data_IF_742081598763
#
_entry.id   IF_742081598763
#
_cell.length_a   1.000
_cell.length_b   1.000
_cell.length_c   1.000
_cell.angle_alpha   90.00
_cell.angle_beta   90.00
_cell.angle_gamma   90.00
#
_symmetry.space_group_name_H-M   'P 1'
#
loop_
_entity.id
_entity.type
_entity.pdbx_description
1 polymer ?
#
# COMPACT_ATOMS: atom_id res chain seq x y z
N UNK A 1 -7.91 -5.46 -8.36
CA UNK A 1 -6.46 -5.85 -8.94
C UNK A 1 -5.44 -5.16 -7.66
N UNK A 2 -4.90 -5.75 -7.07
CA UNK A 2 -3.83 -5.51 -5.88
C UNK A 2 -2.77 -5.44 -6.67
N UNK A 3 -1.98 -4.50 -6.31
CA UNK A 3 -0.41 -4.54 -6.75
C UNK A 3 0.78 -3.88 -5.79
N UNK A 4 1.90 -4.95 -5.99
CA UNK A 4 2.75 -4.65 -5.06
C UNK A 4 3.82 -4.71 -5.74
N UNK A 5 4.84 -3.67 -4.97
CA UNK A 5 6.25 -3.13 -4.98
C UNK A 5 7.31 -4.22 -4.99
N UNK A 6 7.07 -5.38 -4.17
CA UNK A 6 7.92 -6.32 -3.60
C UNK A 6 8.80 -7.22 -4.95
N UNK A 7 9.43 -6.42 -5.99
CA UNK A 7 9.88 -6.93 -7.37
C UNK A 7 11.39 -8.05 -7.12
N UNK A 8 11.94 -8.39 -5.84
CA UNK A 8 13.21 -8.60 -5.85
C UNK A 8 13.16 -9.94 -5.28
N UNK A 9 12.34 -10.10 -4.16
CA UNK A 9 12.53 -11.69 -3.87
C UNK A 9 11.17 -12.91 -4.09
N UNK A 10 11.55 -13.50 -4.71
CA UNK A 10 9.81 -14.23 -4.97
C UNK A 10 9.33 -15.01 -3.76
N UNK A 11 10.36 -15.20 -2.78
CA UNK A 11 9.58 -15.97 -1.60
C UNK A 11 8.82 -14.96 -0.75
N UNK A 12 9.28 -13.16 -0.94
CA UNK A 12 8.10 -12.62 -0.70
C UNK A 12 7.22 -11.84 -0.93
N UNK A 13 7.19 -12.38 -2.60
CA UNK A 13 5.80 -12.31 -3.18
C UNK A 13 4.76 -13.41 -2.98
N UNK A 14 5.55 -14.77 -2.39
CA UNK A 14 4.31 -15.70 -2.58
C UNK A 14 3.69 -15.17 -0.71
N UNK A 15 4.80 -14.83 -0.17
CA UNK A 15 4.13 -14.63 1.02
C UNK A 15 3.28 -13.35 1.56
N UNK A 16 3.07 -12.38 0.38
CA UNK A 16 2.23 -11.66 0.07
C UNK A 16 0.88 -11.81 -0.34
N UNK A 17 0.73 -12.63 -1.49
CA UNK A 17 -0.06 -13.42 -2.29
C UNK A 17 -0.87 -14.55 -1.11
N UNK A 18 -0.24 -14.91 -0.45
CA UNK A 18 -0.63 -16.21 0.19
C UNK A 18 -2.04 -15.49 1.69
N UNK A 19 -0.84 -14.17 2.20
CA UNK A 19 -1.92 -13.44 3.38
C UNK A 19 -2.98 -12.79 3.14
N UNK A 20 -2.75 -12.60 1.72
CA UNK A 20 -4.03 -11.59 1.05
C UNK A 20 -4.74 -12.01 0.65
N UNK A 21 -4.71 -12.94 0.39
CA UNK A 21 -5.60 -14.19 0.26
C UNK A 21 -6.01 -14.96 0.83
N UNK A 22 -6.04 -14.98 1.84
CA UNK A 22 -5.75 -15.49 3.34
C UNK A 22 -7.36 -14.46 3.95
N UNK A 23 -6.67 -13.32 4.04
CA UNK A 23 -7.04 -12.47 4.53
C UNK A 23 -8.97 -11.75 3.84
N UNK A 24 -8.68 -11.95 2.74
CA UNK A 24 -9.80 -11.85 1.54
C UNK A 24 -11.12 -12.71 2.23
N UNK A 25 -10.35 -14.03 1.67
CA UNK A 25 -11.05 -15.19 2.11
C UNK A 25 -12.19 -15.23 3.56
N UNK A 26 -11.29 -15.12 4.76
CA UNK A 26 -11.30 -14.62 5.93
C UNK A 26 -12.65 -13.50 6.01
N UNK A 27 -12.13 -12.27 5.97
CA UNK A 27 -13.55 -11.17 5.24
C UNK A 27 -14.73 -11.89 4.71
N UNK A 28 -14.53 -12.94 3.60
CA UNK A 28 -15.92 -12.75 2.87
C UNK A 28 -16.95 -13.85 3.76
N UNK A 29 -16.20 -14.89 4.67
CA UNK A 29 -16.53 -15.66 5.04
C UNK A 29 -17.18 -15.02 6.39
N UNK A 30 -16.63 -14.00 7.05
CA UNK A 30 -17.19 -13.39 8.28
C UNK A 30 -18.56 -12.79 7.71
N UNK A 31 -18.71 -12.12 6.19
CA UNK A 31 -19.57 -11.46 5.89
C UNK A 31 -20.68 -12.44 5.22
N UNK A 32 -20.70 -14.09 5.22
CA UNK A 32 -21.46 -14.67 4.45
C UNK A 32 -20.98 -14.54 2.51
N UNK A 33 -20.65 -13.80 2.48
CA UNK A 33 -20.30 -14.07 1.23
C UNK A 33 -19.10 -15.02 -0.01
N UNK A 34 -19.12 -15.18 -0.90
CA UNK A 34 -18.58 -15.84 -1.69
C UNK A 34 -17.25 -15.28 -1.91
N UNK A 35 -16.10 -15.73 -1.63
CA UNK A 35 -15.07 -14.91 -1.87
C UNK A 35 -14.76 -14.83 -3.63
N UNK A 36 -14.62 -13.74 -4.28
CA UNK A 36 -13.88 -13.62 -5.56
C UNK A 36 -13.02 -14.32 -5.92
N UNK A 37 -12.59 -14.39 -7.49
CA UNK A 37 -11.47 -14.96 -7.85
C UNK A 37 -10.32 -13.88 -7.86
N UNK A 38 -9.59 -13.76 -7.27
CA UNK A 38 -8.66 -12.80 -6.86
C UNK A 38 -7.23 -13.28 -8.00
N UNK A 39 -7.14 -12.17 -8.78
CA UNK A 39 -5.63 -11.86 -9.71
C UNK A 39 -4.28 -10.99 -9.01
N UNK A 40 -3.30 -11.44 -8.26
CA UNK A 40 -2.36 -10.54 -7.71
C UNK A 40 -1.69 -10.14 -8.84
N UNK A 41 -0.99 -9.03 -9.39
CA UNK A 41 -0.16 -8.31 -9.71
C UNK A 41 1.13 -7.94 -9.37
N UNK A 42 2.27 -8.27 -9.63
CA UNK A 42 3.57 -7.63 -9.18
C UNK A 42 4.53 -6.75 -10.08
N UNK A 43 4.06 -5.57 -10.22
CA UNK A 43 4.42 -4.58 -11.21
C UNK A 43 5.44 -3.50 -10.68
N UNK A 44 6.35 -3.47 -11.81
CA UNK A 44 7.39 -1.60 -11.13
C UNK A 44 5.88 -0.10 -10.76
N UNK A 45 5.73 0.12 -9.78
CA UNK A 45 5.30 1.40 -9.00
C UNK A 45 5.40 2.05 -10.33
N UNK A 46 6.39 2.20 -10.95
CA UNK A 46 6.68 3.57 -12.22
C UNK A 46 5.84 3.12 -13.45
N UNK A 47 5.01 1.95 -13.16
CA UNK A 47 4.05 1.53 -14.29
C UNK A 47 2.54 2.13 -14.17
N UNK A 48 2.68 2.68 -12.66
CA UNK A 48 1.17 2.73 -12.22
C UNK A 48 0.86 4.10 -11.42
N UNK A 49 0.22 4.97 -11.67
CA UNK A 49 0.58 6.61 -11.14
C UNK A 49 -0.08 6.13 -9.75
N UNK A 50 -1.07 5.59 -9.55
CA UNK A 50 -1.51 5.52 -8.41
C UNK A 50 -0.46 4.97 -7.34
N UNK A 51 -0.10 4.01 -7.74
CA UNK A 51 1.44 3.48 -7.22
C UNK A 51 2.49 4.42 -6.57
N UNK A 52 3.05 4.95 -7.69
CA UNK A 52 3.91 6.29 -8.09
C UNK A 52 3.60 7.27 -6.42
N UNK A 53 2.36 7.77 -6.63
CA UNK A 53 1.62 8.69 -5.41
C UNK A 53 1.71 8.08 -4.21
N UNK A 54 1.04 6.39 -3.55
CA UNK A 54 1.40 5.86 -2.92
C UNK A 54 3.30 6.16 -2.29
N UNK A 55 3.79 5.28 -3.26
CA UNK A 55 5.20 5.63 -3.12
C UNK A 55 6.05 7.27 -2.54
N UNK A 56 5.42 8.19 -3.61
CA UNK A 56 5.76 9.59 -2.96
C UNK A 56 5.43 10.11 -2.05
N UNK A 57 4.25 9.44 -1.16
CA UNK A 57 3.69 10.65 -0.31
C UNK A 57 4.10 9.33 0.97
N UNK A 58 4.31 8.18 1.13
CA UNK A 58 5.58 7.10 1.79
C UNK A 58 6.78 7.30 2.03
N UNK A 59 7.19 8.01 1.11
CA UNK A 59 8.35 8.53 1.02
C UNK A 59 8.71 9.79 1.42
N UNK A 60 7.80 10.62 1.41
CA UNK A 60 8.04 12.28 2.15
C UNK A 60 7.57 12.20 3.54
N UNK A 61 7.08 11.18 4.10
CA UNK A 61 6.76 11.44 5.37
C UNK A 61 7.83 10.70 6.18
N UNK A 62 8.43 9.58 5.44
CA UNK A 62 9.63 8.93 6.05
C UNK A 62 10.89 9.80 6.14
N UNK A 63 10.77 10.58 4.82
CA UNK A 63 12.34 11.60 4.45
C UNK A 63 11.68 12.71 5.60
N UNK A 64 10.42 13.36 6.16
CA UNK A 64 10.55 13.96 7.35
C UNK A 64 11.15 14.07 8.19
N UNK A 65 10.19 12.58 8.97
CA UNK A 65 10.99 11.65 10.53
C UNK A 65 12.15 11.23 10.81
N UNK A 66 12.94 10.53 9.37
CA UNK A 66 14.34 9.60 9.49
C UNK A 66 14.93 10.51 9.43
N UNK A 67 14.88 11.30 8.16
CA UNK A 67 15.78 12.44 7.62
C UNK A 67 16.17 13.70 7.83
N UNK A 68 15.02 14.32 8.71
CA UNK A 68 14.93 15.96 8.92
C UNK A 68 14.64 16.62 7.81
N UNK A 69 14.32 15.90 6.35
CA UNK A 69 14.25 17.00 5.24
C UNK A 69 12.54 16.64 4.66
N UNK A 70 12.10 18.18 4.95
CA UNK A 70 11.10 18.19 4.84
C UNK A 70 10.55 18.95 3.43
N UNK A 71 11.73 18.95 2.39
CA UNK A 71 11.49 19.47 1.40
C UNK A 71 10.10 18.82 0.44
N UNK A 72 10.37 16.97 0.25
CA UNK A 72 8.96 16.57 -0.67
C UNK A 72 7.78 16.57 0.50
N UNK A 73 8.10 16.92 2.36
CA UNK A 73 6.86 16.43 2.52
C UNK A 73 5.95 18.10 2.61
N UNK A 74 6.49 19.40 2.44
CA UNK A 74 5.83 20.52 2.18
C UNK A 74 5.05 20.54 1.39
N UNK A 75 5.04 19.63 0.15
CA UNK A 75 4.36 19.49 -1.35
C UNK A 75 3.22 19.16 -1.23
N UNK A 76 2.85 17.75 -0.16
CA UNK A 76 1.84 17.17 0.28
C UNK A 76 1.18 17.64 1.94
N UNK A 77 1.80 18.23 2.33
CA UNK A 77 1.31 17.99 3.96
C UNK A 77 -0.34 19.67 3.69
N UNK A 78 -0.56 20.43 2.57
CA UNK A 78 -1.49 20.64 2.40
C UNK A 78 -2.93 19.68 1.61
N UNK A 79 -2.22 18.69 1.50
CA UNK A 79 -3.43 17.35 1.03
C UNK A 79 -3.74 16.48 2.13
N UNK A 80 -2.77 16.46 3.28
CA UNK A 80 -3.14 15.58 4.34
C UNK A 80 -3.96 15.94 5.58
N UNK A 81 -5.10 15.56 5.20
CA UNK A 81 -5.88 15.85 5.85
C UNK A 81 -5.79 14.64 7.74
N UNK A 82 -4.92 14.96 8.28
CA UNK A 82 -4.85 14.11 9.57
C UNK A 82 -6.74 14.33 10.33
N UNK A 83 -7.20 13.02 10.56
CA UNK A 83 -8.58 12.88 10.67
C UNK A 83 -7.72 13.31 12.28
N UNK A 84 -8.38 14.46 13.00
CA UNK A 84 -7.94 14.50 14.33
C UNK A 84 -8.63 12.87 14.92
N UNK A 85 -8.22 12.39 15.69
CA UNK A 85 -8.62 11.10 16.65
C UNK A 85 -8.88 12.09 17.74
N UNK A 86 -10.15 12.17 17.86
CA UNK A 86 -10.59 12.57 19.27
C UNK A 86 -10.17 11.12 19.89
N UNK A 87 -9.62 11.88 21.15
CA UNK A 87 -9.21 10.82 22.33
C UNK A 87 -10.38 10.93 22.88
#
# INVERSE_FOLDING_TARGET
MIIDKFLTKETERLNFDMCTIQKINEACFKDGIIAPEIKINHASSQSYCGLQMADFVAGSIFNKYERRNEEYYKIIRSKINVLEERF
#
